data_IF_388088251103
#
_entry.id   IF_388088251103
#
_cell.length_a   1.000
_cell.length_b   1.000
_cell.length_c   1.000
_cell.angle_alpha   90.00
_cell.angle_beta   90.00
_cell.angle_gamma   90.00
#
_symmetry.space_group_name_H-M   'P 1'
#
loop_
_entity.id
_entity.type
_entity.pdbx_description
1 polymer ?
#
# COMPACT_ATOMS: atom_id res chain seq x y z
N UNK A 1 8.82 0.59 -8.22
CA UNK A 1 7.89 0.48 -7.14
C UNK A 1 6.23 -0.03 -7.09
N UNK A 2 5.85 -1.25 -7.09
CA UNK A 2 4.64 -1.32 -7.43
C UNK A 2 3.50 -0.72 -6.25
N UNK A 3 2.47 -0.55 -6.99
CA UNK A 3 1.07 -0.18 -6.08
C UNK A 3 0.35 -1.00 -6.50
N UNK A 4 -0.72 -1.53 -5.71
CA UNK A 4 -1.66 -2.93 -5.98
C UNK A 4 -2.64 -2.30 -5.47
N UNK A 5 -3.89 -2.33 -6.04
CA UNK A 5 -4.90 -2.22 -5.75
C UNK A 5 -5.66 -3.66 -5.24
N UNK A 6 -6.39 -3.74 -4.07
CA UNK A 6 -6.50 -5.13 -2.84
C UNK A 6 -8.30 -4.45 -2.47
N UNK A 7 -9.46 -5.52 -3.22
CA UNK A 7 -10.80 -5.47 -3.20
C UNK A 7 -11.35 -5.34 -1.55
N UNK A 8 -10.47 -4.59 -0.76
CA UNK A 8 -11.13 -4.47 0.90
C UNK A 8 -11.11 -3.33 1.49
N UNK A 9 -12.93 -3.18 1.67
CA UNK A 9 -13.30 -2.14 1.99
C UNK A 9 -13.68 -2.14 3.49
N UNK A 10 -12.75 -0.92 3.88
CA UNK A 10 -12.61 -0.69 5.85
C UNK A 10 -13.47 -0.28 6.22
N UNK A 11 -13.57 0.02 7.22
CA UNK A 11 -14.49 1.04 8.62
C UNK A 11 -15.69 1.25 7.62
N UNK A 12 -16.41 -0.20 7.47
CA UNK A 12 -17.74 -0.60 7.33
C UNK A 12 -18.12 -0.70 8.85
N UNK A 13 -19.73 -0.33 9.24
CA UNK A 13 -19.94 -0.64 10.46
C UNK A 13 -20.80 -2.31 9.80
N UNK A 14 -20.72 -2.88 10.84
CA UNK A 14 -21.08 -4.80 11.05
C UNK A 14 -22.28 -4.49 11.23
N UNK A 15 -22.66 -3.85 11.56
CA UNK A 15 -24.11 -3.91 11.90
C UNK A 15 -25.13 -3.05 10.77
N UNK A 16 -24.50 -2.53 10.11
CA UNK A 16 -25.56 -1.83 8.69
C UNK A 16 -25.39 -2.52 7.12
N UNK A 17 -24.52 -3.71 7.48
CA UNK A 17 -24.44 -4.73 6.36
C UNK A 17 -24.08 -4.26 5.01
N UNK A 18 -23.21 -2.76 4.94
CA UNK A 18 -23.45 -2.34 4.01
C UNK A 18 -22.50 -2.91 2.62
N UNK A 19 -22.87 -3.37 1.61
CA UNK A 19 -22.29 -4.03 0.54
C UNK A 19 -21.03 -3.42 0.10
N UNK A 20 -19.59 -4.41 0.05
CA UNK A 20 -18.21 -3.56 -0.02
C UNK A 20 -18.26 -2.98 -1.49
N UNK A 21 -17.63 -1.80 -1.25
CA UNK A 21 -17.59 -0.78 -2.88
C UNK A 21 -16.40 -0.47 -2.94
N UNK A 22 -15.94 0.03 -1.88
CA UNK A 22 -14.37 0.71 -1.93
C UNK A 22 -13.27 -0.46 -2.23
N UNK A 23 -12.03 0.11 -2.53
CA UNK A 23 -11.02 -0.47 -2.83
C UNK A 23 -9.57 0.01 -2.29
N UNK A 24 -9.02 -0.81 -1.72
CA UNK A 24 -7.94 -0.37 -0.84
C UNK A 24 -6.49 -0.10 -1.63
N UNK A 25 -5.54 0.07 -1.61
CA UNK A 25 -4.05 0.43 -1.97
C UNK A 25 -2.97 0.22 -1.02
N UNK A 26 -2.25 -0.39 -1.61
CA UNK A 26 -0.65 -0.62 -1.17
C UNK A 26 0.31 -0.33 -1.74
N UNK A 27 1.58 0.63 -1.37
CA UNK A 27 2.45 1.13 -1.47
C UNK A 27 3.38 -0.11 -1.78
N UNK A 28 4.00 -0.66 -2.27
CA UNK A 28 5.24 -1.38 -2.06
C UNK A 28 6.62 -0.66 -2.61
N UNK A 29 7.13 0.18 -1.71
CA UNK A 29 8.71 0.31 -1.94
C UNK A 29 9.76 -0.76 -1.86
N UNK A 30 10.51 -0.95 -2.38
CA UNK A 30 11.19 -2.52 -2.65
C UNK A 30 13.10 -1.86 -2.85
N UNK A 31 13.75 -2.21 -2.31
CA UNK A 31 15.22 -1.47 -2.49
C UNK A 31 15.89 -3.30 -2.62
N UNK A 32 16.49 -3.49 -3.62
CA UNK A 32 17.19 -4.64 -4.50
C UNK A 32 18.51 -3.98 -5.65
N UNK A 33 19.40 -4.59 -5.54
CA UNK A 33 20.67 -4.83 -6.22
C UNK A 33 19.95 -5.85 -7.80
N UNK A 34 19.39 -6.94 -7.34
CA UNK A 34 19.34 -8.09 -7.89
C UNK A 34 18.66 -9.06 -8.30
N UNK A 35 16.87 -8.16 -7.40
CA UNK A 35 15.27 -8.65 -7.75
C UNK A 35 15.91 -10.38 -7.03
N UNK A 36 16.75 -11.01 -6.54
CA UNK A 36 16.61 -11.86 -6.20
C UNK A 36 16.16 -12.31 -4.45
N UNK A 37 17.07 -11.00 -3.75
CA UNK A 37 16.64 -10.67 -2.39
C UNK A 37 16.17 -9.01 -2.16
N UNK A 38 15.95 -8.53 -0.81
CA UNK A 38 15.48 -6.77 -0.93
C UNK A 38 14.68 -6.70 0.28
N UNK A 39 14.97 -5.43 0.50
CA UNK A 39 14.31 -5.14 2.21
C UNK A 39 13.63 -4.06 1.64
N UNK A 40 11.95 -4.21 2.16
CA UNK A 40 11.03 -2.79 1.77
C UNK A 40 11.57 -1.97 2.31
N UNK A 41 11.21 -0.41 1.61
CA UNK A 41 11.75 0.39 2.30
C UNK A 41 10.87 1.39 3.17
N UNK A 42 11.63 1.60 4.28
CA UNK A 42 10.64 2.40 5.41
C UNK A 42 10.75 3.70 5.59
N UNK A 43 9.40 3.84 6.07
CA UNK A 43 9.14 5.70 6.00
C UNK A 43 10.06 6.11 6.89
N UNK A 44 10.57 7.33 7.28
CA UNK A 44 11.47 7.83 8.12
C UNK A 44 13.07 7.61 7.93
N UNK A 45 13.28 6.28 7.26
CA UNK A 45 14.78 5.79 7.32
C UNK A 45 14.78 5.97 6.10
N UNK A 46 14.27 4.93 4.82
CA UNK A 46 14.65 4.95 3.45
C UNK A 46 14.19 5.97 2.42
N UNK A 47 13.09 6.58 2.80
CA UNK A 47 12.24 7.23 2.24
C UNK A 47 11.30 8.79 3.47
N UNK A 48 11.94 9.53 3.18
CA UNK A 48 10.96 10.43 3.66
C UNK A 48 10.16 10.20 3.85
N UNK A 49 9.42 10.67 5.21
CA UNK A 49 8.01 10.22 5.82
C UNK A 49 7.07 11.24 4.94
N UNK A 50 7.14 12.47 4.96
CA UNK A 50 6.75 13.61 4.09
C UNK A 50 6.14 13.20 2.49
N UNK A 51 7.34 12.19 2.03
CA UNK A 51 7.07 11.77 0.67
C UNK A 51 5.53 10.43 0.85
N UNK A 52 5.63 10.08 1.64
CA UNK A 52 4.79 8.48 1.78
C UNK A 52 3.41 9.74 1.92
N UNK A 53 3.74 10.40 3.13
CA UNK A 53 2.15 11.55 3.42
C UNK A 53 1.72 11.94 2.08
N UNK A 54 2.55 12.42 1.41
CA UNK A 54 1.94 13.09 0.08
C UNK A 54 1.38 12.22 -0.74
N UNK A 55 1.86 11.32 -0.99
CA UNK A 55 1.53 9.65 -1.55
C UNK A 55 -0.34 10.01 -1.29
N UNK A 56 -0.25 9.58 0.34
CA UNK A 56 -1.18 8.83 0.38
C UNK A 56 -2.12 10.05 0.57
N UNK A 57 -2.27 11.80 0.75
CA UNK A 57 -2.82 12.44 0.38
C UNK A 57 -3.44 13.22 -0.67
N UNK A 58 -2.50 12.72 -2.02
CA UNK A 58 -3.31 12.48 -3.23
C UNK A 58 -3.71 11.15 -4.27
N UNK A 59 -3.73 10.18 -3.35
CA UNK A 59 -4.42 9.13 -3.79
C UNK A 59 -5.87 9.00 -3.29
N UNK A 60 -5.80 9.40 -1.84
CA UNK A 60 -7.27 9.79 -1.45
C UNK A 60 -7.40 10.93 -2.16
N UNK A 61 -7.30 12.08 -2.30
CA UNK A 61 -8.31 13.48 -2.88
C UNK A 61 -8.31 12.94 -4.46
N UNK A 62 -7.65 11.94 -5.18
CA UNK A 62 -7.74 11.89 -6.49
C UNK A 62 -8.22 10.57 -6.77
N UNK A 63 -7.85 9.86 -6.73
CA UNK A 63 -8.74 8.31 -6.75
C UNK A 63 -9.97 7.99 -5.96
N UNK A 64 -11.42 8.10 -7.12
CA UNK A 64 -12.51 7.74 -6.17
C UNK A 64 -12.32 6.28 -5.93
N UNK A 65 -13.64 6.49 -5.11
CA UNK A 65 -13.52 4.75 -4.52
C UNK A 65 -12.31 4.39 -3.35
N UNK A 66 -11.39 4.98 -3.17
CA UNK A 66 -10.38 4.53 -2.12
C UNK A 66 -10.91 4.44 -0.65
N UNK A 67 -10.83 2.95 0.09
CA UNK A 67 -11.12 3.04 1.48
C UNK A 67 -9.79 3.52 1.99
N UNK A 68 -8.67 2.72 2.44
CA UNK A 68 -7.61 2.66 2.75
C UNK A 68 -6.43 2.87 1.80
N UNK A 69 -5.41 3.79 2.31
CA UNK A 69 -3.89 3.23 1.85
C UNK A 69 -2.85 2.61 2.55
N UNK A 70 -1.96 1.64 2.27
CA UNK A 70 -1.14 1.02 3.05
C UNK A 70 0.19 0.78 2.59
N UNK A 71 1.06 0.30 3.53
CA UNK A 71 2.74 0.28 2.95
C UNK A 71 3.28 -1.32 3.07
N UNK A 72 3.52 -2.13 2.34
CA UNK A 72 4.33 -3.23 2.53
C UNK A 72 5.58 -3.03 3.57
N UNK A 73 5.67 -3.77 4.22
CA UNK A 73 6.68 -4.24 4.94
C UNK A 73 7.43 -5.24 5.16
N UNK A 74 6.91 -6.41 3.97
CA UNK A 74 7.89 -7.20 3.75
C UNK A 74 9.02 -7.23 2.54
N UNK A 75 10.26 -7.88 3.51
CA UNK A 75 11.05 -8.35 2.77
C UNK A 75 11.43 -9.53 1.92
N UNK A 76 11.74 -9.63 0.83
CA UNK A 76 12.46 -10.80 -0.03
C UNK A 76 13.06 -11.49 0.25
N UNK A 77 13.26 -12.79 1.03
CA UNK A 77 12.29 -13.72 1.57
C UNK A 77 11.83 -12.71 3.08
N UNK A 78 10.07 -13.38 3.00
CA UNK A 78 9.79 -14.33 2.35
C UNK A 78 8.70 -13.50 1.16
N UNK A 79 8.48 -12.76 0.87
CA UNK A 79 8.01 -11.74 -0.13
C UNK A 79 8.57 -11.95 -1.53
N UNK A 80 8.09 -11.20 -2.55
CA UNK A 80 8.71 -11.31 -3.53
C UNK A 80 8.25 -9.77 -4.32
N UNK A 81 8.87 -8.48 -4.41
CA UNK A 81 8.75 -7.75 -5.26
C UNK A 81 7.44 -7.01 -5.66
N UNK A 82 6.95 -8.51 -6.66
CA UNK A 82 5.20 -8.14 -7.23
C UNK A 82 4.24 -9.00 -6.06
N UNK A 83 2.79 -8.89 -5.67
CA UNK A 83 2.38 -9.69 -5.20
C UNK A 83 1.32 -10.44 -5.78
N UNK A 84 1.82 -10.95 -7.18
CA UNK A 84 1.20 -12.04 -8.64
C UNK A 84 1.94 -12.15 -8.77
#
# INVERSE_FOLDING_TARGET
>A
MPVVMIPIHFDRDPLERRASTLRSFVLRPFITNDFMTGVAALPGKDIPEQNILEIVRRITERVPLTSRIMIDLTSKPPGTTEWE
#
